data_IF_921954003761
#
_entry.id   IF_921954003761
#
_cell.length_a   1.000
_cell.length_b   1.000
_cell.length_c   1.000
_cell.angle_alpha   90.00
_cell.angle_beta   90.00
_cell.angle_gamma   90.00
#
_symmetry.space_group_name_H-M   'P 1'
#
loop_
_entity.id
_entity.type
_entity.pdbx_description
1 polymer ?
#
# COMPACT_ATOMS: atom_id res chain seq x y z
N UNK A 1 4.37 13.36 -24.00
CA UNK A 1 5.86 12.88 -23.76
C UNK A 1 5.36 12.33 -22.56
N UNK A 2 4.21 12.39 -21.43
CA UNK A 2 4.44 11.88 -20.44
C UNK A 2 3.90 10.19 -20.38
N UNK A 3 2.81 9.67 -21.21
CA UNK A 3 3.44 8.40 -21.56
C UNK A 3 4.42 7.76 -21.59
N UNK A 4 5.39 7.72 -22.06
CA UNK A 4 6.75 7.33 -22.06
C UNK A 4 7.49 7.31 -20.94
N UNK A 5 7.07 8.80 -20.18
CA UNK A 5 8.20 8.87 -18.93
C UNK A 5 7.41 7.76 -17.65
N UNK A 6 6.00 8.10 -18.10
CA UNK A 6 5.56 7.00 -16.92
C UNK A 6 5.41 5.51 -17.51
N UNK A 7 5.50 4.84 -18.62
CA UNK A 7 5.90 3.57 -18.95
C UNK A 7 7.51 3.32 -18.31
N UNK A 8 8.20 3.81 -18.59
CA UNK A 8 10.13 3.62 -18.26
C UNK A 8 9.43 4.00 -16.22
N UNK A 9 9.09 4.72 -15.87
CA UNK A 9 9.20 4.66 -14.42
C UNK A 9 7.59 3.00 -14.09
N UNK A 10 7.13 2.89 -14.58
CA UNK A 10 5.93 1.75 -14.18
C UNK A 10 7.69 0.02 -14.43
N UNK A 11 8.39 0.41 -15.39
CA UNK A 11 9.55 -0.77 -15.39
C UNK A 11 10.46 -0.76 -14.87
N UNK A 12 10.90 0.33 -14.73
CA UNK A 12 11.59 0.67 -13.70
C UNK A 12 11.02 -0.05 -12.34
N UNK A 13 10.05 0.63 -11.95
CA UNK A 13 9.26 0.00 -10.57
C UNK A 13 9.47 -1.71 -10.51
N UNK A 14 8.47 -1.89 -11.87
CA UNK A 14 8.46 -3.24 -12.13
C UNK A 14 10.29 -4.38 -11.34
N UNK A 15 11.17 -3.44 -12.62
CA UNK A 15 12.61 -4.30 -12.02
C UNK A 15 13.12 -4.35 -10.50
N UNK A 16 12.29 -3.13 -10.17
CA UNK A 16 13.04 -2.97 -8.65
C UNK A 16 12.42 -3.72 -7.71
N UNK A 17 10.76 -4.09 -7.55
CA UNK A 17 9.73 -4.86 -7.23
C UNK A 17 10.70 -6.39 -7.71
N UNK A 18 10.96 -6.96 -9.00
CA UNK A 18 11.41 -8.30 -9.40
C UNK A 18 12.66 -8.66 -8.60
N UNK A 19 13.68 -7.66 -8.29
CA UNK A 19 15.18 -7.93 -7.84
C UNK A 19 14.78 -7.91 -6.08
N UNK A 20 13.86 -7.27 -5.58
CA UNK A 20 13.48 -7.19 -3.91
C UNK A 20 12.83 -8.51 -3.89
N UNK A 21 12.19 -9.37 -4.50
CA UNK A 21 11.50 -10.47 -4.42
C UNK A 21 12.35 -11.32 -4.85
N UNK A 22 13.44 -11.42 -5.54
CA UNK A 22 14.59 -12.46 -6.32
C UNK A 22 15.40 -12.52 -4.69
N UNK A 23 15.74 -11.37 -4.00
CA UNK A 23 16.15 -11.23 -2.70
C UNK A 23 15.96 -12.06 -1.52
N UNK A 24 14.67 -11.83 -1.32
CA UNK A 24 13.71 -12.15 0.03
C UNK A 24 13.61 -13.70 -0.30
N UNK A 25 13.71 -13.95 -1.64
CA UNK A 25 13.16 -15.31 -2.00
C UNK A 25 15.13 -16.52 -1.42
N UNK A 26 15.62 -15.50 -1.90
CA UNK A 26 16.72 -16.19 -1.51
C UNK A 26 17.28 -15.86 -0.35
N UNK A 27 17.28 -14.77 0.50
CA UNK A 27 16.94 -14.83 2.08
C UNK A 27 16.41 -15.91 2.70
N UNK A 28 14.96 -16.48 2.22
CA UNK A 28 14.19 -17.31 3.02
C UNK A 28 14.62 -18.63 2.67
N UNK A 29 15.30 -18.66 1.51
CA UNK A 29 15.82 -20.34 1.12
C UNK A 29 17.39 -20.30 2.12
N UNK A 30 18.12 -19.38 2.20
CA UNK A 30 19.01 -19.46 3.70
C UNK A 30 18.45 -19.66 4.91
N UNK A 31 17.41 -19.14 5.07
CA UNK A 31 16.65 -19.50 6.34
C UNK A 31 16.21 -20.64 6.89
N UNK A 32 15.44 -21.25 5.35
CA UNK A 32 15.28 -22.51 5.17
C UNK A 32 16.33 -23.66 6.06
N UNK A 33 17.45 -23.33 5.38
CA UNK A 33 18.34 -24.31 5.63
C UNK A 33 18.92 -24.37 6.88
N UNK A 34 19.11 -23.49 7.39
CA UNK A 34 19.82 -22.81 9.04
C UNK A 34 18.45 -23.06 10.04
N UNK A 35 17.33 -24.05 10.05
CA UNK A 35 16.48 -24.11 10.55
C UNK A 35 16.00 -23.16 11.56
N UNK A 36 16.36 -21.80 10.90
CA UNK A 36 15.51 -20.32 10.75
C UNK A 36 14.21 -20.37 10.44
N UNK A 37 13.76 -21.33 9.78
CA UNK A 37 12.19 -20.99 9.32
C UNK A 37 10.84 -20.33 10.09
N UNK A 38 11.22 -20.55 11.40
CA UNK A 38 10.13 -20.39 12.24
C UNK A 38 10.12 -18.15 12.21
N UNK A 39 11.76 -17.98 12.63
CA UNK A 39 12.13 -16.68 12.43
C UNK A 39 11.49 -15.89 10.99
N UNK A 40 11.62 -16.79 9.81
CA UNK A 40 11.09 -16.42 8.60
C UNK A 40 9.87 -16.39 8.47
N UNK A 41 9.27 -17.03 9.01
CA UNK A 41 7.89 -16.93 9.18
C UNK A 41 6.87 -15.68 9.83
N UNK A 42 7.77 -15.47 10.90
CA UNK A 42 7.76 -14.26 11.89
C UNK A 42 7.77 -12.83 10.95
N UNK A 43 9.17 -12.76 10.73
CA UNK A 43 9.07 -11.86 9.86
C UNK A 43 8.50 -11.62 8.67
N UNK A 44 7.82 -12.82 7.97
CA UNK A 44 7.09 -12.52 6.95
C UNK A 44 5.55 -11.68 7.37
N UNK A 45 5.01 -12.19 8.25
CA UNK A 45 3.80 -11.73 8.85
C UNK A 45 4.07 -10.43 9.72
N UNK A 46 5.25 -9.88 9.92
CA UNK A 46 5.06 -8.52 10.01
C UNK A 46 5.26 -7.55 9.14
N UNK A 47 6.16 -8.01 7.94
CA UNK A 47 6.22 -7.19 6.57
C UNK A 47 4.86 -7.51 5.97
N UNK A 48 4.40 -8.31 5.97
CA UNK A 48 2.72 -8.09 5.43
C UNK A 48 2.16 -7.21 6.24
N UNK A 49 1.84 -7.28 7.32
CA UNK A 49 1.26 -6.13 8.45
C UNK A 49 1.51 -4.83 8.15
N UNK A 50 2.44 -4.45 8.21
CA UNK A 50 3.14 -3.59 7.50
C UNK A 50 3.19 -2.58 5.88
N UNK A 51 2.92 -3.55 4.80
CA UNK A 51 2.65 -3.39 4.17
C UNK A 51 1.07 -3.33 3.50
N UNK A 52 0.06 -4.02 4.84
CA UNK A 52 -0.78 -3.34 4.97
C UNK A 52 -1.22 -2.01 5.62
N UNK A 53 -0.51 -1.52 5.94
CA UNK A 53 -0.10 -0.49 6.70
C UNK A 53 -0.22 1.12 5.25
N UNK A 54 1.13 0.61 5.11
CA UNK A 54 1.73 1.66 3.46
C UNK A 54 0.33 2.02 2.36
N UNK A 55 -0.24 0.58 2.02
CA UNK A 55 -1.28 0.26 1.29
C UNK A 55 -2.63 1.13 1.86
N UNK A 56 -2.55 1.34 3.01
CA UNK A 56 -3.77 1.92 3.85
C UNK A 56 -3.74 3.41 3.51
N UNK A 57 -2.15 4.11 3.74
CA UNK A 57 -1.62 5.21 3.90
C UNK A 57 -1.68 5.96 2.33
N UNK A 58 -1.27 5.15 1.72
CA UNK A 58 -1.38 5.71 0.26
C UNK A 58 -2.16 4.84 -0.91
N UNK A 59 -3.46 3.96 -0.94
CA UNK A 59 -3.51 4.07 -1.84
C UNK A 59 -5.23 3.62 -1.36
N UNK A 60 -5.63 4.30 0.11
CA UNK A 60 -7.11 4.43 0.64
C UNK A 60 -7.14 5.54 0.08
N UNK A 61 -8.60 5.74 -0.78
CA UNK A 61 -9.14 6.50 -1.25
C UNK A 61 -9.77 8.14 -0.31
N UNK A 62 -8.99 8.92 -1.00
CA UNK A 62 -9.34 9.76 -0.11
C UNK A 62 -11.04 9.98 0.43
N UNK A 63 -11.37 10.33 1.94
CA UNK A 63 -12.43 10.51 2.78
C UNK A 63 -13.41 11.47 1.84
N UNK A 64 -14.67 10.92 1.56
CA UNK A 64 -15.73 11.40 0.57
C UNK A 64 -15.88 12.91 1.77
N UNK A 65 -14.88 14.13 1.46
CA UNK A 65 -15.11 15.30 1.81
C UNK A 65 -16.16 16.21 1.03
N UNK A 66 -16.51 15.60 -0.11
CA UNK A 66 -17.35 16.42 -0.19
C UNK A 66 -18.93 15.88 0.07
N UNK A 67 -18.60 14.70 0.01
CA UNK A 67 -20.14 14.10 0.31
C UNK A 67 -20.07 14.41 2.43
N UNK A 68 -19.52 14.52 3.16
CA UNK A 68 -19.28 15.16 4.43
C UNK A 68 -19.69 16.62 4.79
N UNK A 69 -18.94 17.56 3.70
CA UNK A 69 -19.63 18.65 3.14
C UNK A 69 -21.21 18.86 2.69
N UNK A 70 -21.40 18.40 2.06
CA UNK A 70 -22.53 18.26 1.18
C UNK A 70 -24.20 17.69 2.41
N UNK A 71 -23.67 16.68 3.27
CA UNK A 71 -24.30 16.64 4.39
C UNK A 71 -24.81 18.02 5.05
N UNK A 72 -23.31 18.77 5.65
CA UNK A 72 -23.32 19.78 6.38
C UNK A 72 -23.86 20.82 5.75
N UNK A 73 -23.81 21.15 4.66
CA UNK A 73 -24.69 21.99 3.63
C UNK A 73 -26.07 22.21 4.34
N UNK A 74 -26.36 20.51 3.34
CA UNK A 74 -27.53 20.22 3.90
C UNK A 74 -29.04 20.50 5.10
N UNK A 75 -27.78 19.80 6.21
CA UNK A 75 -28.52 20.21 7.63
C UNK A 75 -27.94 21.61 8.20
N UNK A 76 -27.25 22.44 8.10
CA UNK A 76 -27.67 23.43 8.07
C UNK A 76 -28.64 24.63 7.35
N UNK A 77 -29.08 24.32 6.14
CA UNK A 77 -30.18 24.70 5.11
C UNK A 77 -31.51 24.17 5.91
N UNK A 78 -31.39 23.22 6.35
CA UNK A 78 -32.54 22.46 7.15
C UNK A 78 -33.25 23.66 8.24
N UNK A 79 -32.05 23.32 9.08
CA UNK A 79 -32.23 24.75 10.16
C UNK A 79 -32.34 26.21 10.06
N UNK A 80 -32.14 26.82 9.12
CA UNK A 80 -32.20 28.11 8.67
C UNK A 80 -33.77 28.48 7.71
N UNK A 81 -34.42 26.76 7.34
CA UNK A 81 -35.75 26.83 6.93
C UNK A 81 -36.75 26.56 7.97
N UNK A 82 -36.37 26.02 9.07
CA UNK A 82 -37.11 26.10 10.36
C UNK A 82 -37.62 27.29 11.66
#
# INVERSE_FOLDING_TARGET
MDERVVLLVAGAADLAVSAVGSALGAVRGLLRRSDAAELAAEAEQELMARGRLALDRYAAPPPAHLELLARHAVARRASDDA
#
